data_IF_649343689293
#
_entry.id   IF_649343689293
#
_cell.length_a   1.000
_cell.length_b   1.000
_cell.length_c   1.000
_cell.angle_alpha   90.00
_cell.angle_beta   90.00
_cell.angle_gamma   90.00
#
_symmetry.space_group_name_H-M   'P 1'
#
loop_
_entity.id
_entity.type
_entity.pdbx_description
1 polymer ?
#
# COMPACT_ATOMS: atom_id res chain seq x y z
N UNK A 1 -4.23 30.28 8.95
CA UNK A 1 -3.40 30.30 9.46
C UNK A 1 -2.58 28.86 9.02
N UNK A 2 -1.03 29.22 8.62
CA UNK A 2 -0.19 28.07 7.81
C UNK A 2 -0.47 27.07 8.95
N UNK A 3 -1.25 25.71 9.04
CA UNK A 3 -0.34 24.37 9.67
C UNK A 3 0.69 24.08 9.23
N UNK A 4 1.53 24.43 10.64
CA UNK A 4 3.14 23.82 10.26
C UNK A 4 2.96 22.51 10.12
N UNK A 5 3.71 21.85 9.39
CA UNK A 5 3.61 20.48 9.07
C UNK A 5 4.02 19.56 10.35
N UNK A 6 2.82 19.13 10.94
CA UNK A 6 2.95 18.07 12.25
C UNK A 6 4.22 16.89 12.11
N UNK A 7 4.46 16.73 10.77
CA UNK A 7 4.93 15.54 10.20
C UNK A 7 6.91 15.46 10.57
N UNK A 8 7.27 15.39 11.87
CA UNK A 8 9.01 15.51 11.90
C UNK A 8 9.83 14.54 10.44
N UNK A 9 10.60 15.07 9.85
CA UNK A 9 11.10 14.31 8.69
C UNK A 9 11.64 13.32 9.11
N UNK A 10 13.11 13.21 10.75
CA UNK A 10 13.38 12.13 11.16
C UNK A 10 12.40 11.24 11.75
N UNK A 11 11.13 11.67 12.56
CA UNK A 11 10.21 10.35 12.96
C UNK A 11 10.09 9.52 11.49
N UNK A 12 9.59 10.23 10.30
CA UNK A 12 9.36 9.88 8.87
C UNK A 12 10.07 8.22 8.33
N UNK A 13 11.75 8.86 8.88
CA UNK A 13 13.03 8.24 8.06
C UNK A 13 12.81 6.96 9.35
N UNK A 14 12.87 7.31 10.45
CA UNK A 14 12.79 5.88 11.31
C UNK A 14 12.02 5.23 11.43
N UNK A 15 10.36 5.50 11.34
CA UNK A 15 9.62 4.80 10.68
C UNK A 15 9.96 4.25 9.27
N UNK A 16 10.60 4.35 8.28
CA UNK A 16 10.39 3.72 7.05
C UNK A 16 11.77 2.88 7.13
N UNK A 17 12.98 3.31 8.13
CA UNK A 17 14.05 2.34 8.55
C UNK A 17 14.03 1.11 9.44
N UNK A 18 13.20 1.83 10.56
CA UNK A 18 12.90 0.34 11.45
C UNK A 18 11.49 -0.27 11.44
N UNK A 19 10.37 0.22 10.31
CA UNK A 19 9.46 -0.41 10.59
C UNK A 19 9.23 -1.08 8.98
N UNK A 20 9.89 -2.63 8.97
CA UNK A 20 10.01 -3.55 7.76
C UNK A 20 8.77 -4.33 7.81
N UNK A 21 7.74 -4.09 9.08
CA UNK A 21 6.22 -4.58 9.17
C UNK A 21 5.36 -3.81 8.44
N UNK A 22 5.69 -2.59 8.06
CA UNK A 22 4.40 -2.04 7.25
C UNK A 22 3.38 -2.60 6.59
N UNK A 23 4.16 -3.67 5.41
CA UNK A 23 3.48 -4.68 4.36
C UNK A 23 3.25 -5.99 5.16
N UNK A 24 2.80 -6.12 6.65
CA UNK A 24 2.55 -7.11 7.09
C UNK A 24 1.10 -6.99 7.06
N UNK A 25 0.45 -5.88 7.41
CA UNK A 25 -0.94 -6.06 7.66
C UNK A 25 -1.65 -6.01 6.22
N UNK A 26 -1.29 -5.93 5.10
CA UNK A 26 -1.53 -5.88 3.59
C UNK A 26 -1.09 -6.53 2.77
N UNK A 27 -1.49 -7.19 2.18
CA UNK A 27 -1.73 -8.20 0.82
C UNK A 27 -2.29 -7.73 -0.43
N UNK A 28 -1.37 -7.98 -1.83
CA UNK A 28 -1.85 -8.17 -2.84
C UNK A 28 -2.79 -8.92 -3.50
N UNK A 29 -3.67 -8.73 -3.82
CA UNK A 29 -4.57 -10.50 -4.05
C UNK A 29 -5.00 -10.61 -5.28
N UNK A 30 -4.77 -9.14 -6.35
CA UNK A 30 -5.40 -9.50 -7.54
C UNK A 30 -5.26 -8.39 -8.46
N UNK A 31 -4.78 -8.28 -9.42
CA UNK A 31 -4.88 -7.34 -10.78
C UNK A 31 -6.01 -7.15 -11.29
N UNK A 32 -6.40 -6.07 -12.32
CA UNK A 32 -7.54 -5.83 -12.97
C UNK A 32 -7.23 -4.48 -13.63
N UNK A 33 -7.62 -4.57 -15.32
CA UNK A 33 -7.39 -3.75 -16.12
C UNK A 33 -8.28 -2.59 -15.77
N UNK A 34 -8.24 -1.44 -15.70
CA UNK A 34 -9.59 -0.76 -16.28
C UNK A 34 -10.00 -0.41 -17.30
N UNK A 35 -11.14 0.36 -17.93
CA UNK A 35 -11.13 0.72 -19.55
C UNK A 35 -10.28 1.68 -20.32
N UNK A 36 -9.12 2.11 -19.49
CA UNK A 36 -8.11 3.06 -19.96
C UNK A 36 -6.66 2.96 -19.18
N UNK A 37 -6.49 1.32 -19.66
CA UNK A 37 -4.79 1.07 -19.53
C UNK A 37 -4.56 0.85 -17.83
N UNK A 38 -4.68 1.31 -17.25
CA UNK A 38 -4.40 1.17 -15.97
C UNK A 38 -4.58 0.35 -15.26
N UNK A 39 -3.50 -0.46 -14.42
CA UNK A 39 -3.36 -1.63 -13.49
C UNK A 39 -3.91 -0.95 -12.02
N UNK A 40 -5.05 -1.51 -11.50
CA UNK A 40 -5.37 -1.56 -10.06
C UNK A 40 -5.05 -3.20 -9.51
N UNK A 41 -4.38 -2.91 -8.03
CA UNK A 41 -4.56 -4.01 -7.33
C UNK A 41 -5.70 -4.07 -6.51
N UNK A 42 -6.79 -5.08 -6.00
CA UNK A 42 -7.05 -5.71 -4.87
C UNK A 42 -6.27 -5.79 -3.63
N UNK A 43 -6.25 -4.58 -2.70
CA UNK A 43 -5.42 -4.78 -1.53
C UNK A 43 -6.63 -5.54 -0.17
N UNK A 44 -6.02 -6.52 -0.02
CA UNK A 44 -6.57 -7.23 1.82
C UNK A 44 -5.49 -6.58 2.75
N UNK A 45 -6.34 -6.57 3.15
CA UNK A 45 -6.31 -5.94 4.99
C UNK A 45 -6.30 -6.87 6.06
N UNK A 46 -5.14 -7.78 6.43
CA UNK A 46 -5.02 -8.93 7.82
C UNK A 46 -5.79 -8.36 8.76
N UNK A 47 -6.74 -9.22 9.07
CA UNK A 47 -7.23 -9.46 10.32
C UNK A 47 -8.33 -7.98 10.23
N UNK A 48 -9.12 -7.50 9.04
CA UNK A 48 -10.35 -6.79 8.73
C UNK A 48 -10.92 -7.95 8.03
N UNK A 49 -12.30 -7.51 8.39
CA UNK A 49 -13.31 -7.80 7.45
C UNK A 49 -13.09 -7.62 5.49
N UNK A 50 -13.15 -8.73 5.13
CA UNK A 50 -12.32 -8.65 3.11
C UNK A 50 -13.67 -7.50 2.53
N UNK A 51 -14.82 -7.11 3.31
CA UNK A 51 -15.45 -6.06 2.93
C UNK A 51 -14.87 -4.79 2.71
N UNK A 52 -13.73 -4.38 3.40
CA UNK A 52 -13.20 -3.62 3.23
C UNK A 52 -11.70 -3.46 2.44
N UNK A 53 -11.60 -4.59 1.87
CA UNK A 53 -10.65 -4.43 0.61
C UNK A 53 -10.93 -3.45 -0.08
N UNK A 54 -10.23 -3.14 -0.86
CA UNK A 54 -10.29 -2.16 -2.04
C UNK A 54 -9.30 -2.20 -2.74
N UNK A 55 -9.55 -1.57 -4.06
CA UNK A 55 -8.77 -1.46 -5.56
C UNK A 55 -7.72 0.13 -5.33
N UNK A 56 -6.76 -0.44 -5.59
CA UNK A 56 -5.57 0.91 -5.29
C UNK A 56 -4.69 1.19 -6.86
N UNK A 57 -5.07 1.92 -7.23
CA UNK A 57 -4.18 2.22 -8.74
C UNK A 57 -2.34 2.06 -8.54
N UNK A 58 -2.03 1.26 -9.08
CA UNK A 58 -0.32 0.64 -9.41
C UNK A 58 0.50 1.67 -8.53
N UNK A 59 0.12 3.00 -8.94
CA UNK A 59 1.17 3.89 -8.34
C UNK A 59 1.07 4.27 -7.01
N UNK A 60 0.25 3.79 -6.17
CA UNK A 60 -0.08 3.97 -4.52
C UNK A 60 0.63 2.61 -4.05
N UNK A 61 0.95 1.49 -4.61
CA UNK A 61 1.19 0.60 -4.08
C UNK A 61 2.63 0.28 -3.89
N UNK A 62 3.41 -0.14 -3.01
CA UNK A 62 4.80 -0.66 -2.77
C UNK A 62 4.72 -1.59 -4.50
N UNK A 63 6.45 -1.00 -4.70
CA UNK A 63 7.11 -1.95 -5.60
C UNK A 63 7.05 -3.72 -5.12
N UNK A 64 7.52 -3.50 -3.80
CA UNK A 64 7.51 -4.86 -2.94
C UNK A 64 6.63 -6.13 -2.79
N UNK A 65 5.47 -4.92 -2.84
CA UNK A 65 4.18 -5.57 -2.65
C UNK A 65 3.77 -6.58 -3.82
N UNK A 66 4.04 -5.94 -5.13
CA UNK A 66 3.33 -6.10 -6.51
C UNK A 66 4.72 -7.31 -6.76
N UNK A 67 5.69 -7.03 -6.48
CA UNK A 67 6.87 -8.01 -6.58
C UNK A 67 6.13 -9.28 -6.04
N UNK A 68 6.09 -9.42 -4.82
CA UNK A 68 6.00 -10.51 -3.97
C UNK A 68 4.42 -10.95 -4.79
N UNK A 69 3.67 -10.27 -4.44
CA UNK A 69 2.62 -11.04 -5.96
C UNK A 69 2.55 -11.56 -6.58
N UNK A 70 3.91 -11.24 -7.47
CA UNK A 70 3.58 -11.96 -8.87
C UNK A 70 4.82 -12.90 -8.70
N UNK A 71 5.30 -13.17 -7.52
CA UNK A 71 6.25 -14.16 -7.36
C UNK A 71 5.65 -15.26 -6.97
N UNK A 72 4.80 -15.49 -6.16
CA UNK A 72 3.45 -16.76 -6.18
C UNK A 72 2.54 -16.96 -7.45
#
# INVERSE_FOLDING_TARGET
>A
EPHKNILDPGLIEDLKRNYRELYLGVEVIRPRSTRGRKTEYRVYFKGRPEKEDTWVAEKYISPELIIIYKSG
#
